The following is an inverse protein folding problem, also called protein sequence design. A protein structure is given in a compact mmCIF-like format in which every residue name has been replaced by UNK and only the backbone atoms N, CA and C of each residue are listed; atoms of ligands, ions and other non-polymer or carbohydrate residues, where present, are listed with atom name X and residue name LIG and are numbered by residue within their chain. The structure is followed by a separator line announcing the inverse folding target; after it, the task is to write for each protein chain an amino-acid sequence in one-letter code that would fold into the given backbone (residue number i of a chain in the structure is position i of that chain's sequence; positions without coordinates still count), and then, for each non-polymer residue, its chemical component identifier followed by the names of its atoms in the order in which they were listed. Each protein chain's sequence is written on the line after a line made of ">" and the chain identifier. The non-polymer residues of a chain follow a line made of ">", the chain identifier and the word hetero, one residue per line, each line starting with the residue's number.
data_IF_217445884148
#
_entry.id   IF_217445884148
#
_cell.length_a   1.000
_cell.length_b   1.000
_cell.length_c   1.000
_cell.angle_alpha   90.00
_cell.angle_beta   90.00
_cell.angle_gamma   90.00
#
_symmetry.space_group_name_H-M   'P 1'
#
loop_
_entity.id
_entity.type
_entity.pdbx_description
1 polymer ?
#
# COMPACT_ATOMS: atom_id res chain seq x y z
N UNK A 1 29.78 58.83 -10.60
CA UNK A 1 28.99 57.62 -10.95
C UNK A 1 29.57 56.05 -11.46
N UNK A 2 29.62 55.44 -10.79
CA UNK A 2 30.41 54.01 -11.08
C UNK A 2 29.05 53.02 -10.45
N UNK A 3 28.40 52.01 -10.63
CA UNK A 3 27.37 51.67 -10.09
C UNK A 3 27.93 50.00 -10.26
N UNK A 4 28.56 49.69 -9.54
CA UNK A 4 29.01 48.44 -9.52
C UNK A 4 27.51 47.35 -9.28
N UNK A 5 26.93 46.53 -10.28
CA UNK A 5 26.00 45.86 -9.73
C UNK A 5 26.46 44.23 -9.32
N UNK A 6 26.45 44.02 -7.85
CA UNK A 6 27.10 42.67 -7.49
C UNK A 6 25.84 41.66 -7.82
N UNK A 7 26.11 40.93 -8.16
CA UNK A 7 25.38 39.61 -8.88
C UNK A 7 24.06 38.84 -7.80
N UNK A 8 23.29 38.61 -8.17
CA UNK A 8 22.31 37.79 -7.26
C UNK A 8 23.11 36.51 -7.05
N UNK A 9 23.24 35.68 -5.96
CA UNK A 9 23.12 34.46 -5.82
C UNK A 9 22.52 33.50 -6.18
N UNK A 10 22.66 32.72 -6.74
CA UNK A 10 22.00 31.24 -7.29
C UNK A 10 21.54 30.82 -5.59
N UNK A 11 20.17 30.43 -5.51
CA UNK A 11 20.03 29.63 -4.33
C UNK A 11 21.02 28.16 -4.33
N UNK A 12 21.66 28.23 -3.25
CA UNK A 12 22.91 26.30 -3.47
C UNK A 12 22.38 25.35 -3.20
N UNK A 13 22.22 24.48 -4.22
CA UNK A 13 21.91 23.62 -4.32
C UNK A 13 21.93 23.07 -2.86
N UNK A 14 20.66 22.31 -1.80
CA UNK A 14 20.77 21.90 -0.34
C UNK A 14 21.12 20.26 -0.77
N UNK A 15 22.25 19.92 -1.26
CA UNK A 15 22.80 18.48 -0.98
C UNK A 15 21.73 17.86 0.44
N UNK A 16 21.02 16.99 -0.37
CA UNK A 16 19.96 16.12 0.50
C UNK A 16 20.57 14.74 0.79
N UNK A 17 20.80 14.05 1.96
CA UNK A 17 21.29 12.78 2.32
C UNK A 17 20.81 11.77 1.25
N UNK A 18 19.61 11.79 0.94
CA UNK A 18 18.52 10.85 0.63
C UNK A 18 18.07 11.19 -1.16
N UNK A 19 18.10 12.51 -1.00
CA UNK A 19 16.70 13.13 -2.38
C UNK A 19 18.06 12.53 -3.81
N UNK A 20 17.76 11.90 -4.31
CA UNK A 20 19.02 11.98 -5.55
C UNK A 20 19.79 10.55 -5.25
N UNK A 21 19.95 9.51 -4.51
CA UNK A 21 20.38 8.67 -4.13
C UNK A 21 19.72 7.73 -4.23
N UNK A 22 20.19 5.79 -4.31
CA UNK A 22 19.60 4.90 -4.28
C UNK A 22 19.86 4.23 -2.96
N UNK A 23 18.71 4.64 -1.69
CA UNK A 23 18.87 3.68 -0.77
C UNK A 23 18.22 2.54 -0.76
N UNK A 24 19.33 1.42 0.33
CA UNK A 24 18.76 0.32 0.40
C UNK A 24 17.48 0.23 0.74
N UNK A 25 16.09 -0.13 -0.27
CA UNK A 25 15.11 -0.50 0.46
C UNK A 25 15.11 -1.01 1.95
N UNK A 26 14.41 -0.77 2.99
CA UNK A 26 14.38 -1.05 4.03
C UNK A 26 13.03 -2.44 4.49
N UNK A 27 12.12 -2.24 3.40
CA UNK A 27 11.58 -3.93 3.63
C UNK A 27 11.67 -4.77 2.34
N UNK A 28 12.76 -4.61 1.65
CA UNK A 28 13.24 -5.25 0.56
C UNK A 28 13.80 -6.68 0.88
N UNK A 29 14.33 -6.84 2.05
CA UNK A 29 15.51 -7.77 3.01
C UNK A 29 14.23 -8.67 3.65
N UNK A 30 12.62 -8.58 4.19
CA UNK A 30 11.83 -9.24 4.62
C UNK A 30 10.85 -9.99 3.66
N UNK A 31 10.93 -9.22 2.57
CA UNK A 31 10.10 -9.54 1.33
C UNK A 31 10.70 -10.51 0.63
N UNK A 32 11.80 -10.69 0.20
CA UNK A 32 12.64 -11.29 -0.15
C UNK A 32 12.72 -13.03 0.58
N UNK A 33 13.24 -13.01 2.12
CA UNK A 33 13.62 -14.03 2.83
C UNK A 33 11.22 -14.51 2.83
N UNK A 34 10.70 -14.00 2.57
CA UNK A 34 9.31 -14.50 3.06
C UNK A 34 8.75 -14.23 4.73
N UNK A 35 10.07 -13.47 5.73
CA UNK A 35 9.78 -12.47 7.05
C UNK A 35 8.64 -11.26 6.74
N UNK A 36 8.39 -11.12 5.71
CA UNK A 36 6.99 -9.86 5.99
C UNK A 36 6.03 -10.59 6.04
N UNK A 37 4.69 -9.81 7.15
CA UNK A 37 3.70 -10.28 7.52
C UNK A 37 2.89 -9.72 6.71
N UNK A 38 1.57 -10.15 5.92
CA UNK A 38 0.83 -10.00 5.59
C UNK A 38 -0.67 -10.22 6.23
N UNK A 39 -1.32 -9.71 6.02
CA UNK A 39 -2.57 -9.41 6.89
C UNK A 39 -3.25 -11.07 6.75
N UNK A 40 -2.98 -11.95 5.36
CA UNK A 40 -3.40 -13.35 5.22
C UNK A 40 -2.59 -14.01 5.92
N UNK A 41 -1.84 -13.81 6.40
CA UNK A 41 -0.71 -14.88 7.84
C UNK A 41 -0.81 -14.28 9.29
N UNK A 42 -1.94 -13.74 8.95
CA UNK A 42 -1.99 -13.43 10.83
C UNK A 42 -3.12 -14.55 11.19
N UNK A 43 -2.36 -15.87 12.31
CA UNK A 43 -3.65 -16.60 12.73
C UNK A 43 -3.99 -15.98 14.11
N UNK A 44 -4.99 -15.66 14.43
CA UNK A 44 -5.54 -15.81 15.57
C UNK A 44 -6.51 -17.08 16.62
N UNK A 45 -6.39 -17.22 17.87
CA UNK A 45 -7.13 -18.44 18.26
C UNK A 45 -8.53 -17.54 17.97
N UNK A 46 -9.38 -18.67 17.84
CA UNK A 46 -11.03 -18.40 16.89
C UNK A 46 -11.45 -17.45 16.21
N UNK A 47 -10.18 -17.35 15.03
CA UNK A 47 -10.22 -16.51 13.51
C UNK A 47 -11.51 -17.53 13.34
N UNK A 48 -12.46 -17.04 12.57
CA UNK A 48 -13.57 -17.22 11.47
C UNK A 48 -12.88 -16.94 10.31
N UNK A 49 -13.34 -17.76 9.32
CA UNK A 49 -13.10 -17.66 7.87
C UNK A 49 -14.60 -17.42 7.26
N UNK A 50 -14.48 -15.93 6.14
CA UNK A 50 -15.87 -15.74 5.37
C UNK A 50 -15.85 -16.27 4.11
N UNK A 51 -16.76 -16.27 3.36
CA UNK A 51 -16.46 -16.78 1.94
C UNK A 51 -17.89 -16.10 1.18
N UNK A 52 -17.72 -14.64 0.28
CA UNK A 52 -18.68 -14.19 -0.18
C UNK A 52 -19.31 -14.70 -1.61
N UNK A 53 -20.88 -15.16 -1.14
CA UNK A 53 -21.24 -15.59 -2.68
C UNK A 53 -21.99 -14.30 -3.35
N UNK A 54 -21.25 -14.30 -4.63
CA UNK A 54 -21.52 -12.99 -5.44
C UNK A 54 -22.55 -13.21 -6.47
N UNK A 55 -23.24 -11.91 -7.06
CA UNK A 55 -24.15 -12.23 -8.23
C UNK A 55 -23.26 -12.81 -9.49
N UNK A 56 -24.03 -14.15 -10.15
CA UNK A 56 -23.25 -13.76 -11.93
C UNK A 56 -23.74 -13.23 -12.52
N UNK A 57 -25.05 -11.91 -12.17
CA UNK A 57 -25.82 -11.13 -13.29
C UNK A 57 -25.03 -10.05 -12.86
N UNK A 58 -24.52 -9.40 -13.86
CA UNK A 58 -24.81 -7.68 -13.72
C UNK A 58 -25.18 -6.92 -12.97
N UNK A 59 -26.82 -6.91 -13.80
CA UNK A 59 -27.68 -6.65 -13.78
C UNK A 59 -28.81 -7.43 -12.67
N UNK A 60 -29.75 -7.05 -11.80
CA UNK A 60 -30.94 -8.39 -11.74
C UNK A 60 -31.63 -7.70 -10.13
N UNK A 61 -32.93 -8.26 -10.45
CA UNK A 61 -33.54 -7.76 -9.03
C UNK A 61 -33.19 -9.63 -8.07
N UNK A 62 -32.69 -9.11 -6.62
CA UNK A 62 -32.82 -10.33 -6.07
C UNK A 62 -34.36 -10.65 -5.16
N UNK A 63 -35.01 -11.99 -5.67
CA UNK A 63 -36.22 -12.11 -5.76
C UNK A 63 -36.15 -12.70 -3.95
N UNK A 64 -34.98 -13.59 -3.81
CA UNK A 64 -34.72 -14.09 -2.54
C UNK A 64 -33.10 -14.72 -2.56
N UNK A 65 -32.85 -15.58 -1.00
CA UNK A 65 -32.03 -15.95 -1.26
C UNK A 65 -32.13 -16.91 -0.41
N UNK A 66 -31.71 -18.20 -0.58
CA UNK A 66 -31.75 -19.36 0.31
C UNK A 66 -30.83 -19.94 1.04
N UNK A 67 -30.45 -19.37 2.53
CA UNK A 67 -29.12 -19.73 3.34
C UNK A 67 -29.10 -20.92 4.02
N UNK A 68 -30.52 -21.83 3.97
CA UNK A 68 -30.41 -22.80 4.96
C UNK A 68 -29.28 -24.22 5.23
N UNK A 69 -28.47 -24.48 3.88
CA UNK A 69 -27.45 -25.05 3.31
C UNK A 69 -26.21 -24.50 4.41
N UNK A 70 -26.23 -23.31 4.20
CA UNK A 70 -24.54 -22.71 4.61
C UNK A 70 -24.71 -22.46 6.60
N UNK A 71 -26.23 -22.61 6.87
CA UNK A 71 -26.38 -22.53 8.46
C UNK A 71 -26.22 -23.56 9.29
N UNK A 72 -26.50 -24.88 8.33
CA UNK A 72 -26.48 -25.86 9.09
C UNK A 72 -25.48 -27.22 9.40
#
# INVERSE_FOLDING_TARGET
>A
MTTTTESQQSPETRQYNVVGTRPIRHDGVDKVIGAAKYGADIQLSGMLHGKVLRSPYAHARIKSIDTSKAEA
#
